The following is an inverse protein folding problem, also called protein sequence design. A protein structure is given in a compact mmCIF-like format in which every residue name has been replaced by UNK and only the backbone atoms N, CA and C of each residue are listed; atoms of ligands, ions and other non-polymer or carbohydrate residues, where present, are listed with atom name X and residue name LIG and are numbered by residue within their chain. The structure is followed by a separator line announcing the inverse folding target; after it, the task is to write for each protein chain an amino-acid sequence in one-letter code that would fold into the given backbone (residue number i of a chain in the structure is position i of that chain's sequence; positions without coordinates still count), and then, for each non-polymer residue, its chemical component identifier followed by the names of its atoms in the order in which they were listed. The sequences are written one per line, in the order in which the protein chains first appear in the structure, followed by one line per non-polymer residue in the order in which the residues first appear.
data_IF_541568732300
#
_entry.id   IF_541568732300
#
_cell.length_a   1.000
_cell.length_b   1.000
_cell.length_c   1.000
_cell.angle_alpha   90.00
_cell.angle_beta   90.00
_cell.angle_gamma   90.00
#
_symmetry.space_group_name_H-M   'P 1'
#
loop_
_entity.id
_entity.type
_entity.pdbx_description
1 polymer ?
#
# COMPACT_ATOMS: atom_id res chain seq x y z
N UNK A 1 -32.27 -1.42 -46.80
CA UNK A 1 -32.31 -1.53 -45.66
C UNK A 1 -32.47 -2.05 -44.55
N UNK A 2 -31.63 -2.05 -43.82
CA UNK A 2 -31.57 -2.85 -41.86
C UNK A 2 -30.34 -3.30 -41.35
N UNK A 3 -28.96 -2.94 -41.63
CA UNK A 3 -27.48 -3.28 -40.81
C UNK A 3 -27.35 -2.06 -39.83
N UNK A 4 -28.25 -1.08 -40.16
CA UNK A 4 -27.84 0.70 -39.21
C UNK A 4 -28.54 0.08 -37.97
N UNK A 5 -29.70 -0.12 -37.93
CA UNK A 5 -30.25 -0.37 -36.23
C UNK A 5 -29.77 -1.16 -35.15
N UNK A 6 -29.17 -2.39 -35.86
CA UNK A 6 -28.50 -3.61 -35.06
C UNK A 6 -27.55 -3.26 -34.40
N UNK A 7 -26.20 -2.41 -35.28
CA UNK A 7 -25.19 -1.91 -34.62
C UNK A 7 -25.63 -0.46 -33.39
N UNK A 8 -26.37 0.18 -33.69
CA UNK A 8 -27.09 1.42 -32.43
C UNK A 8 -27.44 0.59 -31.70
N UNK A 9 -28.05 -0.48 -31.73
CA UNK A 9 -28.24 -1.39 -30.25
C UNK A 9 -27.70 -2.11 -29.73
N UNK A 10 -27.13 -2.40 -29.98
CA UNK A 10 -25.58 -3.31 -29.54
C UNK A 10 -24.24 -2.27 -29.01
N UNK A 11 -24.21 -1.30 -29.63
CA UNK A 11 -23.68 -0.14 -28.92
C UNK A 11 -23.97 0.34 -27.51
N UNK A 12 -25.47 0.67 -27.82
CA UNK A 12 -25.96 0.73 -27.01
C UNK A 12 -26.23 0.02 -25.80
N UNK A 13 -26.22 -1.52 -25.85
CA UNK A 13 -26.14 -2.44 -24.71
C UNK A 13 -24.49 -2.60 -24.03
N UNK A 14 -24.01 -2.58 -25.05
CA UNK A 14 -22.40 -2.28 -24.31
C UNK A 14 -21.90 -1.06 -23.88
N UNK A 15 -22.82 0.26 -23.71
CA UNK A 15 -22.88 1.54 -23.16
C UNK A 15 -23.65 0.67 -21.44
N UNK A 16 -24.57 0.31 -21.89
CA UNK A 16 -25.63 -0.24 -20.67
C UNK A 16 -24.46 -1.09 -19.54
N UNK A 17 -23.68 -2.18 -20.34
CA UNK A 17 -23.19 -2.58 -19.53
C UNK A 17 -21.66 -2.19 -18.97
N UNK A 18 -21.28 -1.42 -19.55
CA UNK A 18 -19.57 -0.49 -19.29
C UNK A 18 -20.18 0.20 -18.20
N UNK A 19 -21.31 1.29 -18.36
CA UNK A 19 -22.22 2.31 -17.53
C UNK A 19 -22.05 1.06 -16.13
N UNK A 20 -23.00 -0.39 -16.02
CA UNK A 20 -22.79 -0.71 -14.77
C UNK A 20 -21.69 -1.70 -14.61
N UNK A 21 -20.44 -1.94 -14.89
CA UNK A 21 -19.85 -2.23 -14.61
C UNK A 21 -18.62 -1.34 -13.97
N UNK A 22 -18.57 -0.03 -14.87
CA UNK A 22 -18.09 1.04 -13.76
C UNK A 22 -18.56 1.81 -13.04
N UNK A 23 -19.89 1.87 -12.11
CA UNK A 23 -20.16 2.09 -11.18
C UNK A 23 -19.66 0.78 -10.04
N UNK A 24 -19.58 -0.38 -10.62
CA UNK A 24 -19.76 -1.27 -10.02
C UNK A 24 -18.30 -1.51 -9.03
N UNK A 25 -16.76 -0.96 -9.95
CA UNK A 25 -15.65 -1.28 -10.01
C UNK A 25 -15.46 0.55 -9.20
N UNK A 26 -15.78 1.50 -8.95
CA UNK A 26 -15.70 2.37 -8.64
C UNK A 26 -16.27 2.29 -7.16
N UNK A 27 -17.09 1.45 -6.92
CA UNK A 27 -17.60 1.17 -5.32
C UNK A 27 -16.97 0.29 -4.75
N UNK A 28 -16.35 -0.68 -5.34
CA UNK A 28 -15.62 -1.90 -5.06
C UNK A 28 -14.01 -1.38 -4.66
N UNK A 29 -13.13 0.09 -5.56
CA UNK A 29 -12.30 0.23 -5.06
C UNK A 29 -12.45 1.99 -4.05
N UNK A 30 -13.83 2.30 -3.66
CA UNK A 30 -13.85 3.11 -3.00
C UNK A 30 -13.91 2.21 -1.34
N UNK A 31 -14.28 1.40 -1.22
CA UNK A 31 -13.96 0.26 -0.26
C UNK A 31 -12.76 -0.26 0.28
N UNK A 32 -12.44 -0.72 -0.89
CA UNK A 32 -10.72 -1.34 -0.82
C UNK A 32 -10.05 0.08 -0.21
N UNK A 33 -10.38 1.26 -0.72
CA UNK A 33 -9.09 1.98 -0.48
C UNK A 33 -9.66 2.80 0.86
N UNK A 34 -10.76 2.75 1.58
CA UNK A 34 -10.96 3.23 2.97
C UNK A 34 -10.70 1.67 4.10
N UNK A 35 -10.75 0.34 3.65
CA UNK A 35 -10.07 -0.36 4.28
C UNK A 35 -8.92 -0.34 4.50
N UNK A 36 -8.02 0.14 3.14
CA UNK A 36 -6.56 0.12 3.36
C UNK A 36 -5.75 1.56 3.97
N UNK A 37 -6.52 2.54 3.83
CA UNK A 37 -6.41 3.36 4.68
C UNK A 37 -6.29 3.11 6.10
N UNK A 38 -7.00 2.57 6.50
CA UNK A 38 -7.48 1.99 7.96
C UNK A 38 -6.88 1.19 8.27
N UNK A 39 -6.17 0.08 7.50
CA UNK A 39 -5.30 -0.80 7.35
C UNK A 39 -3.54 0.01 7.59
N UNK A 40 -3.23 1.06 6.80
CA UNK A 40 -2.21 2.02 7.25
C UNK A 40 -1.93 2.90 8.45
N UNK A 41 -3.45 3.59 8.60
CA UNK A 41 -3.43 4.09 9.82
C UNK A 41 -3.25 3.25 11.09
N UNK A 42 -3.96 1.69 11.17
CA UNK A 42 -3.84 1.24 12.76
C UNK A 42 -2.11 0.18 12.70
N UNK A 43 -1.44 0.18 10.83
CA UNK A 43 -0.66 -0.42 10.90
C UNK A 43 0.20 0.56 11.65
N UNK A 44 0.34 2.19 11.00
CA UNK A 44 1.65 2.90 11.42
C UNK A 44 1.13 3.50 12.87
N UNK A 45 0.25 3.27 13.09
CA UNK A 45 0.01 3.13 15.07
C UNK A 45 1.00 2.42 15.53
N UNK A 46 0.14 1.18 15.76
CA UNK A 46 0.48 -0.12 16.12
C UNK A 46 2.17 0.07 15.80
N UNK A 47 3.15 0.55 14.64
CA UNK A 47 4.49 0.89 14.65
C UNK A 47 5.12 1.57 15.06
N UNK A 48 4.57 2.74 15.65
CA UNK A 48 4.89 3.95 16.38
C UNK A 48 5.23 2.96 17.38
N UNK A 49 4.06 2.54 18.21
CA UNK A 49 4.26 2.43 19.69
C UNK A 49 5.31 1.35 20.02
N UNK A 50 5.49 0.18 18.72
CA UNK A 50 6.41 -0.77 19.13
C UNK A 50 7.71 -0.18 19.25
N UNK A 51 7.74 0.86 18.05
CA UNK A 51 8.93 1.32 18.41
C UNK A 51 9.55 2.08 19.33
N UNK A 52 8.33 2.99 19.94
CA UNK A 52 9.07 3.41 21.28
C UNK A 52 8.62 2.55 22.08
N UNK A 53 8.21 1.70 22.45
CA UNK A 53 8.25 0.50 23.03
C UNK A 53 9.63 -0.41 23.44
N UNK A 54 10.17 -0.14 22.21
CA UNK A 54 11.58 -1.08 21.78
C UNK A 54 12.68 0.34 22.86
N UNK A 55 12.20 1.68 21.90
CA UNK A 55 13.96 2.87 22.39
C UNK A 55 13.38 2.44 24.39
N UNK A 56 12.10 2.52 24.91
CA UNK A 56 12.15 2.73 26.42
C UNK A 56 12.87 1.02 27.02
N UNK A 57 12.72 0.15 26.63
CA UNK A 57 13.42 -1.29 26.29
C UNK A 57 14.95 -1.42 26.79
N UNK A 58 15.63 -0.15 25.35
CA UNK A 58 16.89 -0.27 25.72
C UNK A 58 17.24 1.28 26.10
N UNK A 59 16.64 2.01 26.68
CA UNK A 59 17.55 3.43 27.68
C UNK A 59 16.78 2.24 29.33
N UNK A 60 16.03 1.52 29.43
CA UNK A 60 15.91 0.38 30.50
C UNK A 60 16.64 -0.52 30.81
N UNK A 61 17.83 -1.39 29.99
CA UNK A 61 18.56 -1.97 29.57
C UNK A 61 19.88 -0.96 30.24
N UNK A 62 20.07 0.01 29.27
CA UNK A 62 20.86 1.32 30.00
C UNK A 62 20.97 1.12 30.83
N UNK A 63 19.97 1.41 31.20
CA UNK A 63 19.91 2.19 33.06
C UNK A 63 20.27 0.88 34.22
N UNK A 64 19.95 -0.03 33.92
CA UNK A 64 20.11 -1.35 34.73
C UNK A 64 21.73 -1.82 34.79
N UNK A 65 22.21 -1.75 33.55
CA UNK A 65 23.29 -2.33 33.71
C UNK A 65 24.51 -1.49 33.32
N UNK A 66 24.15 0.13 33.58
CA UNK A 66 24.97 1.30 33.58
C UNK A 66 26.28 0.97 34.51
N UNK A 67 26.04 0.22 35.84
CA UNK A 67 27.24 0.63 36.33
C UNK A 67 28.55 -0.99 35.58
N UNK A 68 28.11 -1.80 35.26
CA UNK A 68 29.28 -2.79 34.81
C UNK A 68 29.40 -3.10 33.77
N UNK A 69 28.51 -2.59 32.76
CA UNK A 69 28.40 -3.17 31.47
C UNK A 69 27.72 -2.49 29.88
N UNK A 70 27.78 -1.16 30.38
CA UNK A 70 27.57 -0.38 29.74
C UNK A 70 28.22 -0.36 28.03
N UNK A 71 29.40 -0.86 27.27
CA UNK A 71 29.70 -0.90 26.12
C UNK A 71 28.86 -2.16 26.06
N UNK A 72 29.31 -3.41 26.63
CA UNK A 72 28.86 -4.41 26.15
C UNK A 72 26.90 -4.08 25.76
N UNK A 73 26.22 -3.68 26.38
CA UNK A 73 24.93 -3.31 26.04
C UNK A 73 24.47 -2.68 25.04
N UNK A 74 25.62 -1.70 24.84
CA UNK A 74 25.08 -0.80 24.28
C UNK A 74 25.59 -1.04 22.71
N UNK A 75 26.46 -1.79 22.94
CA UNK A 75 26.90 -2.97 21.22
C UNK A 75 25.99 -3.82 20.84
N UNK A 76 25.39 -4.55 22.44
CA UNK A 76 24.28 -5.48 21.90
C UNK A 76 22.95 -4.51 21.67
N UNK A 77 22.54 -3.57 21.89
CA UNK A 77 21.37 -2.91 21.39
C UNK A 77 21.89 -2.56 19.80
N UNK A 78 23.05 -2.02 19.44
CA UNK A 78 23.26 -1.67 18.60
C UNK A 78 23.29 -2.68 17.31
N UNK A 79 23.79 -3.73 17.63
CA UNK A 79 23.58 -4.99 16.88
C UNK A 79 22.33 -5.65 16.82
N UNK A 80 21.05 -5.64 17.70
CA UNK A 80 20.05 -5.89 17.61
C UNK A 80 19.05 -5.30 16.76
N UNK A 81 19.47 -3.72 16.95
CA UNK A 81 18.36 -2.53 16.08
C UNK A 81 19.08 -2.77 14.67
N UNK A 82 20.04 -2.53 14.56
CA UNK A 82 21.16 -2.86 13.24
C UNK A 82 20.21 -4.27 12.32
N UNK A 83 20.29 -5.68 12.81
CA UNK A 83 19.98 -6.13 11.93
C UNK A 83 18.34 -6.19 12.01
N UNK A 84 17.81 -5.82 13.10
CA UNK A 84 15.88 -5.06 13.09
C UNK A 84 15.58 -4.50 11.33
N UNK A 85 16.82 -3.48 11.45
CA UNK A 85 16.64 -2.44 10.99
C UNK A 85 17.04 -3.11 8.97
N UNK A 86 17.88 -4.17 8.84
CA UNK A 86 18.85 -5.01 7.73
C UNK A 86 17.41 -6.06 7.53
N UNK A 87 16.59 -6.46 8.64
CA UNK A 87 15.89 -7.12 8.43
C UNK A 87 13.88 -6.48 7.47
N UNK A 88 14.14 -5.86 8.15
CA UNK A 88 12.49 -4.36 8.02
C UNK A 88 13.21 -3.67 6.32
N UNK A 89 14.19 -3.79 6.29
CA UNK A 89 14.60 -3.03 4.89
C UNK A 89 14.57 -3.89 4.20
N UNK A 90 15.06 -5.17 3.84
CA UNK A 90 14.87 -6.28 2.76
C UNK A 90 13.27 -6.72 2.83
N UNK A 91 12.80 -6.74 3.91
CA UNK A 91 11.25 -7.32 3.99
C UNK A 91 10.82 -5.70 3.06
N UNK A 92 10.26 -4.92 3.40
CA UNK A 92 10.17 -3.39 2.76
C UNK A 92 10.11 -3.34 1.45
N UNK A 93 11.75 -3.36 0.81
CA UNK A 93 12.38 -3.49 -0.58
C UNK A 93 11.92 -4.54 -1.12
N UNK A 94 11.73 -6.11 -0.38
CA UNK A 94 10.98 -6.80 -1.16
C UNK A 94 9.27 -7.09 -1.44
N UNK A 95 8.91 -6.47 -0.16
CA UNK A 95 7.28 -6.30 -0.27
C UNK A 95 6.74 -4.90 -1.56
N UNK A 96 7.55 -4.01 -1.52
CA UNK A 96 7.65 -3.16 -2.94
C UNK A 96 7.93 -3.81 -3.72
N UNK A 97 8.88 -4.30 -4.19
CA UNK A 97 9.07 -4.89 -5.51
C UNK A 97 8.00 -6.06 -6.23
N UNK A 98 7.35 -6.81 -5.28
CA UNK A 98 6.38 -7.66 -5.14
C UNK A 98 4.79 -6.84 -5.21
N UNK A 99 4.93 -5.40 -4.83
CA UNK A 99 3.88 -5.07 -5.09
C UNK A 99 3.25 -4.73 -6.68
N UNK A 100 2.46 -5.42 -7.14
CA UNK A 100 1.86 -4.78 -8.46
C UNK A 100 1.39 -3.44 -8.24
N UNK A 101 1.78 -2.70 -9.46
CA UNK A 101 1.43 -1.25 -9.28
C UNK A 101 -0.03 -0.97 -8.86
N UNK A 102 -0.72 -0.39 -8.22
CA UNK A 102 -1.73 -0.55 -7.61
C UNK A 102 -2.94 0.84 -8.79
N UNK A 103 -2.15 1.19 -9.42
CA UNK A 103 -2.87 2.27 -10.83
C UNK A 103 -2.37 1.68 -12.29
N UNK A 104 -2.26 0.45 -11.87
CA UNK A 104 -2.20 0.22 -13.50
C UNK A 104 -3.88 -0.03 -14.32
N UNK A 105 -4.34 -0.31 -13.96
CA UNK A 105 -6.15 0.46 -14.65
C UNK A 105 -6.30 2.01 -14.16
N UNK A 106 -5.86 2.48 -13.89
CA UNK A 106 -6.29 3.95 -13.62
C UNK A 106 -5.36 4.66 -14.61
N UNK A 107 -4.12 3.74 -14.74
CA UNK A 107 -3.15 4.72 -16.00
C UNK A 107 -3.77 4.33 -17.52
N UNK A 108 -4.33 3.30 -17.52
CA UNK A 108 -5.00 2.48 -18.51
C UNK A 108 -6.02 3.24 -18.89
N UNK A 109 -7.23 3.90 -18.12
CA UNK A 109 -7.83 4.37 -18.28
C UNK A 109 -7.75 6.10 -18.68
N UNK A 110 -6.09 6.88 -17.99
CA UNK A 110 -5.95 7.93 -18.55
C UNK A 110 -5.35 7.98 -19.96
N UNK A 111 -5.05 6.66 -20.45
CA UNK A 111 -4.16 6.66 -21.78
C UNK A 111 -5.36 6.42 -22.57
N UNK A 112 -6.58 5.91 -22.13
CA UNK A 112 -7.88 5.68 -22.94
C UNK A 112 -8.66 7.19 -23.56
N UNK A 113 -8.70 7.61 -22.13
CA UNK A 113 -9.52 9.31 -22.35
C UNK A 113 -8.53 9.95 -22.90
N UNK A 114 -7.29 9.93 -22.91
CA UNK A 114 -5.91 10.85 -24.02
C UNK A 114 -6.20 10.24 -24.88
N UNK A 115 -6.38 8.74 -25.50
CA UNK A 115 -6.56 8.58 -27.03
C UNK A 115 -8.09 9.14 -27.56
N UNK A 116 -9.19 9.53 -26.72
CA UNK A 116 -10.36 10.44 -27.06
C UNK A 116 -10.00 11.80 -26.92
N UNK A 117 -9.61 12.24 -26.67
CA UNK A 117 -9.42 13.79 -26.65
C UNK A 117 -8.31 14.42 -27.29
N UNK A 118 -7.45 13.19 -27.95
CA UNK A 118 -6.94 13.71 -29.33
C UNK A 118 -7.30 12.85 -30.37
N UNK A 119 -8.19 14.52 -31.70
CA UNK A 119 -8.79 13.45 -32.32
C UNK A 119 -7.70 13.32 -33.98
#
# INVERSE_FOLDING_TARGET
MSKDSSARRLGAALLGLLQGHIALIAHELEDQRNQALRALLLGGLCFSFALLLLFGLSVLLLVIFWDSHRLAVAIGLCVFHGAGLLACGTWLVQSLRNAEAPFSATLEELQRDKEQLLP
#
